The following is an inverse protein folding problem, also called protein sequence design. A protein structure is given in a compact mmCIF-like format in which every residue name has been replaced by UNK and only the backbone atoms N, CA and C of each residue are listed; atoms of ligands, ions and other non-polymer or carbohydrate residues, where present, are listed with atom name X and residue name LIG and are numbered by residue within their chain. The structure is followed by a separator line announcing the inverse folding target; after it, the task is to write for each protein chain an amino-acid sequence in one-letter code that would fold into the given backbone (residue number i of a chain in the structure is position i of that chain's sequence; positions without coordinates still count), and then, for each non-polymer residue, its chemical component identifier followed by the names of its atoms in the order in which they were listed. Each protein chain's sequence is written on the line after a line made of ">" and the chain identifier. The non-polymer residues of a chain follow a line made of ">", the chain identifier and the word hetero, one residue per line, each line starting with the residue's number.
data_IF_634719717124
#
_entry.id   IF_634719717124
#
_cell.length_a   1.000
_cell.length_b   1.000
_cell.length_c   1.000
_cell.angle_alpha   90.00
_cell.angle_beta   90.00
_cell.angle_gamma   90.00
#
_symmetry.space_group_name_H-M   'P 1'
#
loop_
_entity.id
_entity.type
_entity.pdbx_description
1 polymer ?
#
# COMPACT_ATOMS: atom_id res chain seq x y z
N UNK A 1 27.98 33.55 -51.82
CA UNK A 1 28.36 32.64 -51.33
C UNK A 1 28.33 32.80 -49.85
N UNK A 2 27.31 31.88 -49.27
CA UNK A 2 26.80 31.57 -48.30
C UNK A 2 27.34 30.41 -47.85
N UNK A 3 27.95 30.95 -46.38
CA UNK A 3 28.62 29.01 -45.67
C UNK A 3 27.39 28.49 -45.17
N UNK A 4 27.91 27.01 -45.30
CA UNK A 4 26.68 26.21 -45.05
C UNK A 4 26.96 25.61 -43.57
N UNK A 5 25.68 25.41 -42.77
CA UNK A 5 25.51 25.05 -41.33
C UNK A 5 25.67 23.39 -41.20
N UNK A 6 26.83 23.42 -40.78
CA UNK A 6 26.83 22.01 -41.14
C UNK A 6 26.21 21.71 -39.17
N UNK A 7 25.54 20.21 -39.62
CA UNK A 7 24.83 19.49 -38.41
C UNK A 7 25.57 19.28 -36.97
N UNK A 8 24.22 19.41 -36.19
CA UNK A 8 24.81 19.29 -34.83
C UNK A 8 24.32 17.68 -34.68
N UNK A 9 25.06 16.62 -33.89
CA UNK A 9 25.03 15.53 -33.65
C UNK A 9 23.78 15.26 -32.81
N UNK A 10 22.77 14.77 -32.98
CA UNK A 10 21.85 14.56 -32.36
C UNK A 10 22.46 13.87 -31.03
N UNK A 11 22.04 14.34 -29.37
CA UNK A 11 22.05 13.81 -28.62
C UNK A 11 21.23 12.81 -28.72
N UNK A 12 21.38 11.29 -28.53
CA UNK A 12 20.78 9.78 -28.21
C UNK A 12 20.18 10.51 -26.82
N UNK A 13 18.66 10.18 -26.66
CA UNK A 13 17.97 10.28 -25.60
C UNK A 13 18.01 9.20 -24.74
N UNK A 14 19.13 9.54 -23.53
CA UNK A 14 18.95 8.36 -22.52
C UNK A 14 18.13 7.72 -22.16
N UNK A 15 18.03 6.63 -22.37
CA UNK A 15 16.96 5.54 -22.41
C UNK A 15 16.16 5.39 -20.57
N UNK A 16 15.12 5.97 -20.65
CA UNK A 16 14.26 5.66 -19.46
C UNK A 16 15.05 4.62 -18.78
N UNK A 17 15.30 5.17 -17.41
CA UNK A 17 16.18 4.31 -16.71
C UNK A 17 14.84 3.83 -15.83
N UNK A 18 14.59 2.55 -15.81
CA UNK A 18 13.70 1.50 -15.06
C UNK A 18 13.49 2.47 -13.63
N UNK A 19 12.17 2.80 -13.64
CA UNK A 19 11.87 3.25 -11.90
C UNK A 19 12.82 1.84 -10.94
N UNK A 20 13.84 3.22 -10.03
CA UNK A 20 13.88 2.58 -9.04
C UNK A 20 12.71 1.28 -8.24
N UNK A 21 13.13 -0.12 -8.53
CA UNK A 21 12.40 -1.31 -8.14
C UNK A 21 11.79 -0.57 -6.60
N UNK A 22 10.87 -0.54 -6.55
CA UNK A 22 9.88 -0.49 -5.58
C UNK A 22 10.11 -1.51 -4.06
N UNK A 23 10.93 -0.81 -3.15
CA UNK A 23 11.61 -1.66 -1.84
C UNK A 23 10.55 -2.74 -1.80
N UNK A 24 11.76 -4.25 -2.10
CA UNK A 24 10.92 -5.08 -1.85
C UNK A 24 10.79 -5.44 -0.42
N UNK A 25 10.44 -4.57 0.33
CA UNK A 25 9.81 -4.95 1.71
C UNK A 25 9.05 -3.83 2.27
N UNK A 26 8.16 -3.77 3.10
CA UNK A 26 7.01 -2.99 3.87
C UNK A 26 7.11 -3.55 5.31
N UNK A 27 6.08 -2.79 5.79
CA UNK A 27 5.33 -2.61 6.90
C UNK A 27 4.34 -2.81 6.28
N UNK A 28 3.05 -3.42 6.81
CA UNK A 28 1.81 -3.74 6.58
C UNK A 28 0.73 -3.49 7.78
N UNK A 29 -0.04 -3.07 7.65
CA UNK A 29 -1.52 -2.93 8.87
C UNK A 29 -2.71 -3.16 7.76
N UNK A 30 -3.89 -3.06 8.55
CA UNK A 30 -5.19 -3.05 8.00
C UNK A 30 -6.04 -2.22 9.09
N UNK A 31 -6.61 -1.65 8.13
CA UNK A 31 -7.84 -0.89 8.15
C UNK A 31 -9.14 -1.39 8.07
N UNK A 32 -10.62 -1.55 8.84
CA UNK A 32 -11.96 -1.63 8.06
C UNK A 32 -13.10 -0.84 9.07
N UNK A 33 -14.00 -0.79 8.49
CA UNK A 33 -14.87 0.14 8.90
C UNK A 33 -14.95 1.49 9.57
N UNK A 34 -15.64 2.12 9.83
CA UNK A 34 -16.13 3.38 10.35
C UNK A 34 -15.40 3.96 12.08
N UNK A 35 -14.83 3.06 12.42
CA UNK A 35 -14.33 3.61 13.48
C UNK A 35 -12.94 4.32 13.72
N UNK A 36 -13.43 4.47 14.98
CA UNK A 36 -11.92 4.72 15.11
C UNK A 36 -10.48 4.14 15.19
N UNK A 37 -9.89 3.18 14.31
CA UNK A 37 -9.31 2.42 14.07
C UNK A 37 -8.18 3.39 13.47
N UNK A 38 -8.88 4.25 12.69
CA UNK A 38 -7.90 4.74 11.86
C UNK A 38 -6.90 5.86 12.90
N UNK A 39 -7.18 6.32 14.12
CA UNK A 39 -6.30 6.75 15.12
C UNK A 39 -5.48 5.54 15.80
N UNK A 40 -5.29 4.53 15.66
CA UNK A 40 -4.33 3.32 15.85
C UNK A 40 -3.54 3.45 14.79
N UNK A 41 -3.58 3.71 13.30
CA UNK A 41 -3.04 3.81 12.13
C UNK A 41 -2.42 5.06 12.00
N UNK A 42 -2.78 6.13 12.22
CA UNK A 42 -2.07 7.53 12.34
C UNK A 42 -1.00 7.24 14.03
N UNK A 43 -0.90 7.02 14.94
CA UNK A 43 -0.18 6.68 16.44
C UNK A 43 0.36 5.63 15.87
N UNK A 44 0.48 4.52 15.27
CA UNK A 44 1.45 3.59 14.70
C UNK A 44 2.39 4.26 13.25
N UNK A 45 2.04 4.95 12.86
CA UNK A 45 3.03 5.48 10.92
C UNK A 45 3.61 6.51 11.89
N UNK A 46 2.92 7.39 13.16
CA UNK A 46 3.27 8.58 13.67
C UNK A 46 5.33 7.87 14.57
N UNK A 47 4.78 6.70 15.05
CA UNK A 47 5.91 5.58 15.49
C UNK A 47 6.97 5.38 14.32
N UNK A 48 6.78 4.81 13.59
CA UNK A 48 7.49 4.24 12.38
C UNK A 48 8.16 5.67 11.78
N UNK A 49 7.44 6.56 11.48
CA UNK A 49 8.83 8.09 11.32
C UNK A 49 9.30 8.53 12.30
N UNK A 50 8.92 8.37 13.41
CA UNK A 50 10.02 9.13 14.62
C UNK A 50 11.30 7.75 14.61
N UNK A 51 11.07 6.89 14.48
CA UNK A 51 12.39 5.85 14.38
C UNK A 51 12.89 6.33 12.68
N UNK A 52 12.71 6.79 12.31
CA UNK A 52 13.33 6.28 10.76
C UNK A 52 13.24 5.12 10.34
N UNK A 53 12.13 4.64 9.88
CA UNK A 53 12.04 3.28 9.51
C UNK A 53 12.42 3.12 7.79
N UNK A 54 13.12 2.26 7.80
CA UNK A 54 13.88 2.13 6.30
C UNK A 54 12.86 1.68 5.55
N UNK A 55 11.56 1.02 5.76
CA UNK A 55 10.68 0.62 5.04
C UNK A 55 9.42 1.32 4.88
N UNK A 56 8.68 1.70 3.78
CA UNK A 56 6.93 2.11 3.76
C UNK A 56 6.50 1.73 4.51
N UNK A 57 5.56 1.92 4.95
CA UNK A 57 4.22 1.47 5.57
C UNK A 57 2.69 1.74 4.58
N UNK A 58 2.22 0.38 4.36
CA UNK A 58 1.02 0.08 3.26
C UNK A 58 -0.08 -0.25 4.26
N UNK A 59 -1.31 0.39 3.91
CA UNK A 59 -2.53 0.61 5.04
C UNK A 59 -3.19 -0.43 4.03
N UNK A 60 -3.70 -1.77 4.23
CA UNK A 60 -4.63 -2.72 3.29
C UNK A 60 -5.95 -2.08 4.12
N UNK A 61 -7.12 -1.11 2.77
CA UNK A 61 -8.26 -1.01 3.31
C UNK A 61 -9.23 -1.89 2.75
N UNK A 62 -10.68 -1.85 3.58
CA UNK A 62 -11.70 -2.51 3.02
C UNK A 62 -12.69 -1.34 2.50
N UNK A 63 -13.41 -1.66 1.44
CA UNK A 63 -14.38 -0.97 0.99
C UNK A 63 -15.70 0.03 1.78
N UNK A 64 -15.51 -0.02 2.95
CA UNK A 64 -16.27 -0.22 4.06
C UNK A 64 -15.39 1.11 4.83
N UNK A 65 -14.52 1.57 4.66
CA UNK A 65 -13.31 2.41 5.04
C UNK A 65 -13.64 3.76 4.69
N UNK A 66 -14.61 4.76 5.31
CA UNK A 66 -14.52 6.27 4.55
C UNK A 66 -13.75 6.73 3.93
N UNK A 67 -13.92 7.40 2.99
CA UNK A 67 -12.84 8.76 1.98
C UNK A 67 -12.54 9.08 2.95
N UNK A 68 -12.65 10.18 3.43
CA UNK A 68 -12.25 11.08 4.87
C UNK A 68 -10.84 10.34 5.65
N UNK A 69 -11.02 9.24 6.30
CA UNK A 69 -10.20 8.33 6.65
C UNK A 69 -9.01 8.32 5.83
N UNK A 70 -9.22 7.87 4.39
CA UNK A 70 -8.00 7.57 3.54
C UNK A 70 -7.42 8.37 3.07
N UNK A 71 -8.32 9.92 2.81
CA UNK A 71 -7.40 11.11 2.61
C UNK A 71 -6.63 11.52 3.58
N UNK A 72 -6.61 11.21 5.10
CA UNK A 72 -6.33 11.82 6.20
C UNK A 72 -5.20 10.61 6.25
N UNK A 73 -5.30 9.33 6.13
CA UNK A 73 -3.65 8.35 5.49
C UNK A 73 -3.04 9.17 4.83
N UNK A 74 -3.53 9.43 3.60
CA UNK A 74 -2.84 9.85 2.02
C UNK A 74 -1.95 10.60 2.44
N UNK A 75 -2.71 12.04 3.13
CA UNK A 75 -2.04 13.33 3.36
C UNK A 75 -0.83 12.79 4.93
N UNK A 76 -0.41 11.77 5.38
CA UNK A 76 0.45 11.54 6.12
C UNK A 76 1.61 10.87 5.23
N UNK A 77 1.41 10.94 3.88
CA UNK A 77 2.48 9.72 3.15
C UNK A 77 2.13 8.78 3.24
N UNK A 78 1.14 8.09 3.40
CA UNK A 78 0.79 6.56 3.02
C UNK A 78 0.51 5.87 2.40
N UNK A 79 0.70 5.02 1.62
CA UNK A 79 0.49 3.97 0.72
C UNK A 79 -1.16 3.03 0.78
N UNK A 80 -2.02 3.70 0.22
CA UNK A 80 -3.60 3.25 0.49
C UNK A 80 -3.43 1.95 -0.47
N UNK A 81 -3.80 0.81 -0.27
CA UNK A 81 -4.11 -0.55 -0.93
C UNK A 81 -6.09 -0.70 -0.62
N UNK A 82 -6.52 -0.86 -1.48
CA UNK A 82 -7.68 -0.91 -1.11
C UNK A 82 -8.08 -2.49 -1.45
N UNK A 83 -8.41 -3.22 -0.33
CA UNK A 83 -8.62 -4.72 -0.83
C UNK A 83 -10.10 -4.90 -0.66
N UNK A 84 -10.49 -5.94 -0.92
CA UNK A 84 -11.67 -6.87 -1.08
C UNK A 84 -11.85 -7.99 -0.12
N UNK A 85 -13.16 -7.84 0.97
CA UNK A 85 -13.66 -8.25 1.84
C UNK A 85 -13.55 -10.01 1.53
N UNK A 86 -12.89 -10.87 2.35
CA UNK A 86 -13.23 -12.26 2.35
C UNK A 86 -14.24 -13.15 3.15
N UNK A 87 -15.01 -13.30 2.70
CA UNK A 87 -15.82 -14.48 3.33
C UNK A 87 -16.34 -15.80 3.14
N UNK A 88 -16.47 -16.21 4.16
CA UNK A 88 -16.57 -17.75 4.48
C UNK A 88 -17.26 -18.19 3.46
N UNK A 89 -17.43 -19.63 2.69
CA UNK A 89 -18.09 -20.47 1.84
C UNK A 89 -19.81 -20.69 3.03
N UNK A 90 -20.42 -20.86 1.94
CA UNK A 90 -22.01 -20.90 2.65
C UNK A 90 -22.26 -21.88 3.38
N UNK A 91 -21.59 -22.86 3.42
CA UNK A 91 -21.86 -24.60 3.35
C UNK A 91 -20.69 -24.81 4.25
N UNK A 92 -19.91 -24.25 4.61
CA UNK A 92 -18.44 -24.72 5.85
C UNK A 92 -18.40 -23.92 6.94
N UNK A 93 -19.67 -23.84 7.45
CA UNK A 93 -20.19 -22.79 8.76
C UNK A 93 -19.32 -22.98 10.25
N UNK A 94 -18.96 -24.56 9.84
CA UNK A 94 -18.56 -25.51 11.14
C UNK A 94 -17.46 -24.49 11.62
N UNK A 95 -16.40 -24.23 10.81
CA UNK A 95 -14.93 -23.35 11.44
C UNK A 95 -14.80 -22.30 10.39
N UNK A 96 -15.58 -21.91 9.67
CA UNK A 96 -15.51 -20.96 9.12
C UNK A 96 -16.98 -19.81 9.16
N UNK A 97 -16.63 -18.63 10.09
CA UNK A 97 -17.86 -18.09 10.83
C UNK A 97 -17.96 -16.60 9.91
N UNK A 98 -19.35 -16.08 9.82
CA UNK A 98 -19.34 -14.89 8.98
C UNK A 98 -18.80 -13.47 9.84
N UNK A 99 -18.94 -14.06 11.21
CA UNK A 99 -18.26 -12.53 12.00
C UNK A 99 -17.07 -12.29 12.13
N UNK A 100 -16.08 -13.63 11.50
CA UNK A 100 -14.79 -13.15 11.37
C UNK A 100 -14.11 -12.64 10.03
N UNK A 101 -15.15 -11.87 9.27
CA UNK A 101 -15.10 -11.33 8.07
C UNK A 101 -13.64 -11.05 8.07
N UNK A 102 -13.59 -9.67 9.22
CA UNK A 102 -12.40 -8.42 9.49
C UNK A 102 -11.38 -9.65 9.42
N UNK A 103 -11.35 -10.60 10.11
CA UNK A 103 -10.13 -11.49 10.28
C UNK A 103 -9.34 -12.37 9.22
N UNK A 104 -10.69 -12.89 8.45
CA UNK A 104 -10.25 -13.27 6.85
C UNK A 104 -9.73 -12.52 5.84
N UNK A 105 -10.12 -11.42 6.25
CA UNK A 105 -10.39 -10.47 5.38
C UNK A 105 -8.61 -9.81 4.96
N UNK A 106 -7.80 -9.83 6.72
CA UNK A 106 -6.34 -9.64 6.84
C UNK A 106 -5.68 -10.56 5.64
N UNK A 107 -5.87 -11.45 5.38
CA UNK A 107 -5.38 -12.34 4.68
C UNK A 107 -5.10 -12.15 3.18
N UNK A 108 -5.91 -10.91 2.96
CA UNK A 108 -5.95 -10.49 1.46
C UNK A 108 -4.11 -9.78 1.32
N UNK A 109 -3.27 -9.79 2.60
CA UNK A 109 -2.28 -9.21 2.47
C UNK A 109 -1.38 -9.97 1.48
N UNK A 110 -1.54 -10.93 1.81
CA UNK A 110 -0.45 -11.76 1.24
C UNK A 110 -1.01 -11.87 -0.57
N UNK A 111 -1.63 -11.09 -0.84
CA UNK A 111 -1.44 -11.17 -2.45
C UNK A 111 -0.95 -9.49 -3.04
N UNK A 112 -0.19 -9.32 -1.95
CA UNK A 112 0.78 -7.91 -2.33
C UNK A 112 2.32 -9.01 -2.44
N UNK A 113 2.30 -9.11 -3.36
CA UNK A 113 3.24 -10.46 -4.51
C UNK A 113 4.50 -9.40 -4.57
N UNK A 114 4.58 -7.87 -5.04
CA UNK A 114 5.89 -7.45 -5.13
C UNK A 114 6.36 -6.93 -4.32
N UNK A 115 6.23 -7.61 -2.88
CA UNK A 115 6.88 -7.44 -1.81
C UNK A 115 7.24 -8.86 -1.68
N UNK A 116 8.97 -8.82 -1.16
CA UNK A 116 9.36 -10.23 -0.90
C UNK A 116 9.05 -10.62 0.39
N UNK A 117 9.27 -9.63 1.29
CA UNK A 117 8.76 -9.69 2.89
C UNK A 117 7.99 -8.74 3.42
N UNK A 118 6.66 -8.71 3.98
CA UNK A 118 6.48 -8.04 4.77
C UNK A 118 6.46 -7.93 6.26
N UNK A 119 6.26 -6.87 7.34
CA UNK A 119 6.34 -7.17 8.57
C UNK A 119 4.68 -6.35 9.00
N UNK A 120 3.89 -7.39 9.38
CA UNK A 120 2.72 -7.35 9.45
C UNK A 120 2.15 -6.36 10.94
N UNK A 121 1.81 -5.34 11.45
CA UNK A 121 1.49 -4.53 12.59
C UNK A 121 0.19 -3.86 12.30
N UNK A 122 -0.78 -4.47 13.53
CA UNK A 122 -2.08 -4.46 14.29
C UNK A 122 -2.23 -3.04 14.72
#
# INVERSE_FOLDING_TARGET
>A
MAPELVQSAALKPAGFTKPASLPSRAYVTFLAGNGDYVKGVVGLAKGLRKVKTAYPLIVAVLPNVPEEHRRILESQGYIIRETEPVYPPEKQTQFAMAYYVINYSKLRIWEFVEYSKMIYLD
#
